data_IF_844403168399
#
_entry.id   IF_844403168399
#
_cell.length_a   1.000
_cell.length_b   1.000
_cell.length_c   1.000
_cell.angle_alpha   90.00
_cell.angle_beta   90.00
_cell.angle_gamma   90.00
#
_symmetry.space_group_name_H-M   'P 1'
#
loop_
_entity.id
_entity.type
_entity.pdbx_description
1 polymer ?
#
# COMPACT_ATOMS: atom_id res chain seq x y z
N UNK A 1 -11.05 -7.47 6.40
CA UNK A 1 -11.00 -5.84 5.42
C UNK A 1 -10.52 -5.54 4.75
N UNK A 2 -10.43 -5.39 3.43
CA UNK A 2 -9.86 -4.16 3.02
C UNK A 2 -9.84 -2.77 2.39
N UNK A 3 -9.02 -2.29 3.12
CA UNK A 3 -8.63 -0.57 2.60
C UNK A 3 -7.76 -0.16 1.66
N UNK A 4 -8.67 0.44 0.79
CA UNK A 4 -7.79 1.26 -0.20
C UNK A 4 -7.28 2.75 0.41
N UNK A 5 -6.09 3.14 0.37
CA UNK A 5 -5.92 4.17 0.63
C UNK A 5 -5.11 5.10 -0.79
N UNK A 6 -5.95 6.60 -1.25
CA UNK A 6 -5.67 6.81 -2.21
C UNK A 6 -5.06 8.10 -2.29
N UNK A 7 -2.99 7.90 -2.54
CA UNK A 7 -2.41 8.90 -1.97
C UNK A 7 -1.97 9.60 -3.50
N UNK A 8 -1.51 10.81 -3.01
CA UNK A 8 -1.38 11.59 -4.00
C UNK A 8 0.33 11.68 -5.22
N UNK A 9 0.81 10.74 -4.89
CA UNK A 9 2.23 10.55 -4.60
C UNK A 9 2.55 8.86 -3.92
N UNK A 10 3.63 8.66 -4.81
CA UNK A 10 3.78 6.97 -4.58
C UNK A 10 5.10 7.09 -3.10
N UNK A 11 4.70 6.57 -1.67
CA UNK A 11 5.29 6.68 -1.25
C UNK A 11 6.77 5.98 -0.73
N UNK A 12 7.50 6.45 -0.50
CA UNK A 12 9.17 6.25 -0.39
C UNK A 12 9.11 5.18 0.82
N UNK A 13 8.12 5.10 1.55
CA UNK A 13 8.33 4.49 2.67
C UNK A 13 8.61 2.55 1.90
N UNK A 14 9.69 2.12 2.54
CA UNK A 14 9.65 0.12 2.51
C UNK A 14 9.05 -0.11 3.74
N UNK A 15 8.45 -1.10 3.27
CA UNK A 15 7.48 -1.83 4.34
C UNK A 15 8.27 -2.76 5.04
N UNK A 16 9.01 -2.62 6.20
CA UNK A 16 10.24 -3.20 6.58
C UNK A 16 9.52 -4.23 6.81
N UNK A 17 10.42 -5.80 7.43
CA UNK A 17 9.87 -6.93 7.11
C UNK A 17 8.81 -7.63 6.16
N UNK A 18 8.60 -6.73 4.95
CA UNK A 18 8.14 -7.17 3.94
C UNK A 18 8.91 -7.57 2.75
N UNK A 19 8.97 -8.68 1.91
CA UNK A 19 9.41 -8.83 0.40
C UNK A 19 8.60 -8.17 0.05
N UNK A 20 9.27 -7.28 -1.19
CA UNK A 20 8.83 -6.34 -2.37
C UNK A 20 9.11 -7.58 -3.43
N UNK A 21 7.69 -7.45 -4.19
CA UNK A 21 7.86 -7.79 -5.47
C UNK A 21 7.22 -6.57 -6.71
N UNK A 22 8.64 -6.24 -7.37
CA UNK A 22 7.77 -4.95 -8.61
C UNK A 22 7.17 -6.04 -9.34
N UNK A 23 6.44 -5.09 -9.97
CA UNK A 23 5.09 -5.26 -11.41
C UNK A 23 4.98 -4.01 -12.05
N UNK A 24 5.17 -4.62 -13.29
CA UNK A 24 4.91 -2.98 -14.35
C UNK A 24 4.22 -1.91 -13.99
N UNK A 25 2.86 -2.10 -13.45
CA UNK A 25 1.85 -1.37 -12.77
C UNK A 25 2.01 -1.35 -11.14
N UNK A 26 2.85 -1.71 -10.71
CA UNK A 26 2.71 -1.50 -8.82
C UNK A 26 3.91 -2.26 -8.72
N UNK A 27 3.72 -2.19 -7.22
CA UNK A 27 4.68 -3.48 -5.88
C UNK A 27 3.79 -3.96 -4.94
N UNK A 28 3.80 -5.57 -4.36
CA UNK A 28 3.14 -6.64 -3.95
C UNK A 28 4.46 -6.58 -2.72
N UNK A 29 4.06 -6.15 -1.52
CA UNK A 29 4.42 -6.59 -0.17
C UNK A 29 4.09 -7.50 0.35
N UNK A 30 4.33 -8.69 0.65
CA UNK A 30 4.27 -9.63 1.14
C UNK A 30 5.42 -10.36 2.41
N UNK A 31 4.69 -10.96 3.71
CA UNK A 31 5.17 -11.51 4.32
C UNK A 31 5.84 -12.78 4.75
N UNK A 32 6.75 -13.29 4.22
CA UNK A 32 7.39 -14.58 4.35
C UNK A 32 7.38 -15.42 5.13
N UNK A 33 7.01 -14.94 6.76
CA UNK A 33 6.38 -15.69 7.83
C UNK A 33 5.20 -16.25 7.80
N UNK A 34 4.33 -15.40 6.96
CA UNK A 34 3.03 -16.01 7.20
C UNK A 34 2.10 -16.61 5.85
N UNK A 35 3.50 -15.96 4.57
CA UNK A 35 2.96 -16.20 3.43
C UNK A 35 1.78 -15.93 2.56
N UNK A 36 1.20 -14.79 3.26
CA UNK A 36 0.02 -13.68 2.93
C UNK A 36 1.18 -12.79 2.14
N UNK A 37 0.05 -11.79 0.93
CA UNK A 37 0.10 -10.58 0.40
C UNK A 37 -0.56 -9.75 1.91
N UNK A 38 0.34 -8.69 2.20
CA UNK A 38 -0.39 -7.84 3.09
C UNK A 38 -0.55 -5.99 2.93
N UNK A 39 0.40 -6.22 1.70
CA UNK A 39 0.19 -4.55 0.69
C UNK A 39 0.22 -4.58 -0.53
N UNK A 40 -0.13 -4.08 -1.26
CA UNK A 40 -0.75 -4.30 -2.60
C UNK A 40 -1.04 -2.37 -3.18
N UNK A 41 0.37 -1.94 -3.52
CA UNK A 41 0.75 -0.53 -4.02
C UNK A 41 0.51 -0.91 -5.92
N UNK A 42 -0.13 0.16 -6.18
CA UNK A 42 -0.56 0.16 -7.66
C UNK A 42 -0.92 1.34 -8.20
N UNK A 43 0.06 1.91 -8.98
CA UNK A 43 0.52 3.10 -9.66
C UNK A 43 -1.18 3.05 -10.50
N UNK A 44 -1.22 4.30 -10.57
CA UNK A 44 -2.38 5.00 -11.53
C UNK A 44 -1.67 5.71 -12.52
N UNK A 45 -2.50 6.04 -13.86
CA UNK A 45 -1.91 6.81 -15.14
C UNK A 45 -2.05 8.36 -14.93
N UNK A 46 -2.86 8.79 -14.11
CA UNK A 46 -2.70 10.39 -13.38
C UNK A 46 -1.83 10.40 -12.83
N UNK A 47 -0.89 9.47 -12.15
CA UNK A 47 0.17 10.23 -11.08
C UNK A 47 -0.07 9.48 -9.49
N UNK A 48 -1.69 9.42 -9.52
CA UNK A 48 -1.89 8.49 -8.40
C UNK A 48 -1.77 7.27 -7.83
N UNK A 49 -2.03 7.28 -6.15
CA UNK A 49 -0.97 5.54 -6.20
C UNK A 49 -2.51 5.26 -5.00
N UNK A 50 -2.73 3.96 -5.47
CA UNK A 50 -3.58 2.92 -4.19
C UNK A 50 -2.70 1.99 -3.53
N UNK A 51 -3.48 1.97 -2.39
CA UNK A 51 -2.52 0.83 -1.67
C UNK A 51 -4.06 0.36 -0.87
N UNK A 52 -3.76 -1.17 -1.20
CA UNK A 52 -4.50 -1.97 -0.67
C UNK A 52 -3.92 -2.64 0.24
N UNK A 53 -5.12 -2.53 2.12
CA UNK A 53 -4.58 -3.26 2.78
C UNK A 53 -4.76 -3.60 3.63
N UNK A 54 -5.06 -5.02 4.57
CA UNK A 54 -5.70 -5.35 5.57
C UNK A 54 -5.39 -4.76 6.72
N UNK A 55 -3.83 -4.57 7.14
CA UNK A 55 -3.10 -3.63 7.98
C UNK A 55 -3.34 -2.84 8.57
N UNK A 56 -4.07 -2.66 10.04
CA UNK A 56 -4.17 -1.41 10.41
C UNK A 56 -3.41 -0.75 10.72
N UNK A 57 -1.91 -0.91 10.86
CA UNK A 57 -0.59 -0.33 11.29
C UNK A 57 0.21 0.49 9.89
N UNK A 58 -0.20 -0.46 9.12
CA UNK A 58 0.12 0.11 7.53
C UNK A 58 -0.62 1.28 7.36
N UNK A 59 -2.14 1.27 7.31
CA UNK A 59 -3.19 2.46 7.50
C UNK A 59 -2.69 3.29 7.98
N UNK A 60 -2.56 3.16 9.65
CA UNK A 60 -2.26 4.38 10.31
C UNK A 60 -0.52 5.00 10.20
N UNK A 61 0.26 4.31 9.68
CA UNK A 61 1.29 4.73 8.98
C UNK A 61 1.43 5.33 8.33
N UNK A 62 0.73 4.84 7.18
CA UNK A 62 0.39 5.81 5.73
C UNK A 62 -0.52 6.96 5.77
N UNK A 63 -1.70 6.97 6.59
CA UNK A 63 -2.44 8.44 6.73
C UNK A 63 -1.80 9.30 8.13
N UNK A 64 -0.74 8.89 8.60
CA UNK A 64 0.12 9.79 9.12
C UNK A 64 1.16 10.38 8.97
N UNK A 65 1.69 9.94 7.28
CA UNK A 65 2.82 10.09 6.88
C UNK A 65 3.11 10.67 5.51
N UNK A 66 1.62 10.33 4.61
CA UNK A 66 1.44 11.05 3.54
C UNK A 66 -0.04 11.73 3.31
N UNK A 67 -0.02 12.22 2.28
CA UNK A 67 -1.46 13.33 1.59
C UNK A 67 -2.34 12.16 1.38
N UNK A 68 -3.00 11.85 2.07
CA UNK A 68 -4.57 10.58 1.11
C UNK A 68 -5.48 11.55 1.04
N UNK A 69 -5.84 11.19 -0.42
CA UNK A 69 -6.89 11.48 -0.75
C UNK A 69 -7.75 11.22 -0.59
N UNK A 70 -8.36 9.97 -0.53
CA UNK A 70 -9.25 9.22 -0.16
C UNK A 70 -9.28 7.79 0.68
N UNK A 71 -10.06 7.49 1.20
CA UNK A 71 -10.06 5.68 2.06
C UNK A 71 -11.58 5.31 1.45
N UNK A 72 -11.25 4.08 0.47
CA UNK A 72 -12.39 3.11 0.57
C UNK A 72 -12.16 1.75 1.52
N UNK A 73 -13.42 1.27 1.96
CA UNK A 73 -13.31 0.24 2.36
C UNK A 73 -13.75 -1.08 1.63
N UNK A 74 -13.25 -2.16 1.91
CA UNK A 74 -13.87 -3.03 0.30
C UNK A 74 -13.85 -4.75 1.49
#
# INVERSE_FOLDING_TARGET
MIVELVLRERPQDDFAGYEKLELPTGVIYSNLAERRTKIVVKDHHDGRVSIFTDNADVVKKIASSHDVLDIHVK
#
